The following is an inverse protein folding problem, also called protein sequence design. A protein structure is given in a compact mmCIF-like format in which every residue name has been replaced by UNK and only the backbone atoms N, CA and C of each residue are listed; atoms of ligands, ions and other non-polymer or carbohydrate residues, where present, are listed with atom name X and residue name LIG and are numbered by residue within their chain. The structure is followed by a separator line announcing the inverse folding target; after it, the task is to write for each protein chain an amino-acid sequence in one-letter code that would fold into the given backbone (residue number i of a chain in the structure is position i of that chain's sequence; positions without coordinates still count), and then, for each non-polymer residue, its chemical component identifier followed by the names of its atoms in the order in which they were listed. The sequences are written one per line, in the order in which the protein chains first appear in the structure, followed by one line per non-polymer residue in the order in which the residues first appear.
data_IF_650013517013
#
_entry.id   IF_650013517013
#
_cell.length_a   1.000
_cell.length_b   1.000
_cell.length_c   1.000
_cell.angle_alpha   90.00
_cell.angle_beta   90.00
_cell.angle_gamma   90.00
#
_symmetry.space_group_name_H-M   'P 1'
#
loop_
_entity.id
_entity.type
_entity.pdbx_description
1 polymer ?
#
# COMPACT_ATOMS: atom_id res chain seq x y z
N UNK A 1 5.40 -18.88 -21.27
CA UNK A 1 4.71 -17.40 -21.83
C UNK A 1 3.61 -17.77 -22.80
N UNK A 2 4.31 -18.75 -24.21
CA UNK A 2 2.91 -19.52 -24.82
C UNK A 2 1.65 -19.81 -24.60
N UNK A 3 1.54 -20.87 -23.05
CA UNK A 3 -0.03 -20.34 -22.52
C UNK A 3 -0.86 -19.13 -21.90
N UNK A 4 0.29 -18.73 -21.73
CA UNK A 4 -0.84 -17.26 -21.31
C UNK A 4 -1.08 -15.97 -22.46
N UNK A 5 -0.15 -16.03 -23.53
CA UNK A 5 -0.06 -15.49 -24.98
C UNK A 5 -1.79 -16.22 -25.52
N UNK A 6 -2.43 -17.61 -25.42
CA UNK A 6 -2.97 -18.11 -25.88
C UNK A 6 -4.08 -18.14 -24.87
N UNK A 7 -4.44 -18.16 -23.70
CA UNK A 7 -5.33 -18.25 -22.69
C UNK A 7 -5.95 -16.78 -22.16
N UNK A 8 -4.55 -16.04 -21.79
CA UNK A 8 -4.99 -14.55 -21.41
C UNK A 8 -4.60 -14.79 -19.59
N UNK A 9 -4.62 -16.33 -19.09
CA UNK A 9 -4.62 -16.29 -17.78
C UNK A 9 -3.46 -17.78 -17.67
N UNK A 10 -2.89 -17.10 -16.66
CA UNK A 10 -2.15 -18.42 -16.09
C UNK A 10 -2.39 -19.00 -14.39
N UNK A 11 -3.11 -20.08 -14.14
CA UNK A 11 -3.24 -20.40 -13.09
C UNK A 11 -2.08 -21.21 -12.42
N UNK A 12 -1.56 -21.14 -11.23
CA UNK A 12 -0.86 -21.66 -10.41
C UNK A 12 -1.35 -22.42 -8.91
N UNK A 13 -1.77 -23.82 -9.39
CA UNK A 13 -2.06 -24.47 -8.27
C UNK A 13 -0.66 -24.76 -7.41
N UNK A 14 -0.84 -24.29 -6.12
CA UNK A 14 0.09 -24.66 -5.03
C UNK A 14 -0.15 -25.53 -4.08
N UNK A 15 -0.04 -27.00 -4.50
CA UNK A 15 -0.63 -27.76 -3.43
C UNK A 15 0.38 -27.48 -1.78
N UNK A 16 -0.06 -27.23 -0.76
CA UNK A 16 0.58 -26.93 0.41
C UNK A 16 0.16 -28.36 1.36
N UNK A 17 -1.18 -28.79 1.05
CA UNK A 17 -1.30 -29.89 2.32
C UNK A 17 -1.25 -29.40 3.80
N UNK A 18 -1.89 -30.30 4.63
CA UNK A 18 -1.87 -29.79 6.22
C UNK A 18 -0.66 -29.60 6.72
N UNK A 19 0.90 -30.17 6.16
CA UNK A 19 2.02 -30.09 7.05
C UNK A 19 2.64 -28.82 6.62
N UNK A 20 2.22 -28.07 5.40
CA UNK A 20 2.50 -27.37 4.27
C UNK A 20 2.72 -25.91 5.23
N UNK A 21 0.74 -26.20 5.25
CA UNK A 21 -0.04 -25.05 5.42
C UNK A 21 0.75 -24.72 6.84
N UNK A 22 0.88 -25.70 8.25
CA UNK A 22 1.55 -25.48 9.14
C UNK A 22 2.70 -24.97 9.35
N UNK A 23 3.94 -25.61 8.60
CA UNK A 23 5.24 -24.97 8.26
C UNK A 23 4.89 -23.14 7.93
N UNK A 24 3.79 -22.88 6.86
CA UNK A 24 4.00 -21.63 6.37
C UNK A 24 3.39 -20.51 7.40
N UNK A 25 3.12 -20.77 8.46
CA UNK A 25 2.15 -20.40 9.64
C UNK A 25 3.57 -20.09 10.29
N UNK A 26 4.73 -20.67 10.45
CA UNK A 26 6.10 -19.94 11.02
C UNK A 26 6.79 -19.04 10.02
N UNK A 27 6.79 -18.96 9.00
CA UNK A 27 6.83 -18.11 8.02
C UNK A 27 6.47 -16.81 8.00
N UNK A 28 4.67 -16.85 8.31
CA UNK A 28 3.68 -15.54 8.05
C UNK A 28 3.49 -15.10 9.65
N UNK A 29 3.34 -15.63 10.78
CA UNK A 29 3.11 -15.51 11.80
C UNK A 29 4.15 -13.92 12.87
N UNK A 30 4.99 -14.18 12.25
CA UNK A 30 6.28 -13.26 12.70
C UNK A 30 5.66 -11.69 11.90
N UNK A 31 5.22 -11.84 10.62
CA UNK A 31 5.24 -10.67 9.68
C UNK A 31 4.26 -9.50 10.64
N UNK A 32 3.02 -10.22 10.83
CA UNK A 32 2.12 -9.57 11.49
C UNK A 32 2.54 -8.85 13.19
N UNK A 33 3.84 -8.57 13.36
CA UNK A 33 4.14 -8.98 14.99
C UNK A 33 4.50 -6.93 14.60
N UNK A 34 3.95 -6.45 15.59
CA UNK A 34 4.06 -4.58 15.31
C UNK A 34 5.23 -4.31 16.31
N UNK A 35 6.69 -4.99 16.46
CA UNK A 35 7.90 -5.07 17.13
C UNK A 35 8.97 -4.91 16.30
N UNK A 36 10.11 -4.63 16.62
CA UNK A 36 11.47 -5.01 16.35
C UNK A 36 11.54 -6.19 15.67
N UNK A 37 10.77 -6.78 16.39
CA UNK A 37 11.29 -8.55 15.85
C UNK A 37 10.44 -8.47 14.24
N UNK A 38 8.87 -8.08 14.99
CA UNK A 38 8.03 -8.24 13.22
C UNK A 38 9.00 -7.38 12.21
N UNK A 39 9.31 -6.34 11.81
CA UNK A 39 9.75 -5.66 11.12
C UNK A 39 11.61 -6.45 10.72
N UNK A 40 12.20 -7.51 11.53
CA UNK A 40 12.85 -8.01 10.96
C UNK A 40 12.77 -9.02 10.32
N UNK A 41 11.62 -9.82 10.65
CA UNK A 41 10.89 -10.83 9.77
C UNK A 41 10.26 -10.28 8.44
N UNK A 42 9.56 -8.99 8.13
CA UNK A 42 9.05 -8.93 7.24
C UNK A 42 10.11 -8.59 6.25
N UNK A 43 11.19 -7.79 6.22
CA UNK A 43 12.77 -7.79 5.79
C UNK A 43 13.69 -9.22 5.31
N UNK A 44 13.29 -9.90 6.36
CA UNK A 44 13.84 -10.98 5.76
C UNK A 44 13.41 -11.93 5.04
N UNK A 45 11.84 -11.82 5.02
CA UNK A 45 10.76 -12.41 4.51
C UNK A 45 11.17 -12.10 2.61
N UNK A 46 11.41 -10.47 2.67
CA UNK A 46 11.35 -9.59 1.42
C UNK A 46 12.77 -10.22 1.29
N UNK A 47 13.66 -10.13 1.30
CA UNK A 47 14.95 -10.52 0.93
C UNK A 47 15.05 -11.84 0.85
N UNK A 48 14.53 -12.84 1.15
CA UNK A 48 14.86 -14.48 0.93
C UNK A 48 13.84 -14.87 -0.11
N UNK A 49 12.42 -13.91 -0.03
CA UNK A 49 11.56 -14.63 -1.02
C UNK A 49 11.56 -13.25 -2.66
N UNK A 50 11.82 -12.06 -2.27
CA UNK A 50 11.96 -11.28 -3.73
C UNK A 50 13.33 -11.40 -3.57
N UNK A 51 14.59 -11.49 -3.06
CA UNK A 51 15.96 -10.71 -3.60
C UNK A 51 16.23 -9.80 -3.48
N UNK A 52 15.32 -8.88 -2.61
CA UNK A 52 15.29 -7.29 -2.47
C UNK A 52 15.60 -6.91 -0.93
N UNK A 53 16.38 -5.42 -0.98
CA UNK A 53 16.53 -5.02 0.47
C UNK A 53 15.58 -3.74 0.67
N UNK A 54 15.71 -3.62 1.79
CA UNK A 54 15.14 -2.21 2.36
C UNK A 54 15.93 -1.49 3.23
N UNK A 55 17.12 -0.72 2.55
CA UNK A 55 17.75 0.05 3.55
C UNK A 55 17.10 1.09 3.80
N UNK A 56 17.44 1.74 5.25
CA UNK A 56 17.54 2.50 6.00
C UNK A 56 17.59 4.05 5.22
N UNK A 57 16.66 5.18 4.64
CA UNK A 57 16.81 6.05 4.60
C UNK A 57 17.70 7.01 5.59
N UNK A 58 18.57 8.17 4.97
CA UNK A 58 19.26 9.29 5.25
C UNK A 58 17.63 10.34 6.08
N UNK A 59 18.07 10.76 7.34
CA UNK A 59 17.12 12.02 7.31
C UNK A 59 17.43 13.27 7.02
N UNK A 60 16.56 13.70 6.81
CA UNK A 60 15.00 13.95 7.36
C UNK A 60 13.74 12.51 6.47
N UNK A 61 13.11 11.90 7.40
CA UNK A 61 12.47 10.45 6.98
C UNK A 61 10.90 11.21 6.12
N UNK A 62 10.14 12.31 6.42
CA UNK A 62 8.93 13.31 6.18
C UNK A 62 9.71 14.11 5.61
N UNK A 63 8.57 14.54 3.94
CA UNK A 63 9.17 15.53 3.29
C UNK A 63 7.78 16.36 3.38
N UNK A 64 7.82 17.66 3.37
CA UNK A 64 6.36 19.01 3.40
C UNK A 64 5.85 18.59 1.85
N UNK A 65 5.36 18.06 1.60
CA UNK A 65 4.29 18.03 0.05
C UNK A 65 3.20 19.44 0.97
N UNK A 66 3.38 20.33 -0.10
CA UNK A 66 2.25 21.47 -0.06
C UNK A 66 1.07 20.81 -0.86
N UNK A 67 -0.04 21.22 -0.53
CA UNK A 67 -1.29 20.62 -0.79
C UNK A 67 -1.99 21.19 -2.08
N UNK A 68 -1.38 22.32 -2.56
CA UNK A 68 -1.72 22.85 -3.86
C UNK A 68 -0.91 22.44 -4.99
N UNK A 69 0.22 21.59 -4.82
CA UNK A 69 1.31 20.86 -5.34
C UNK A 69 0.63 19.15 -6.34
N UNK A 70 -0.56 18.86 -5.21
CA UNK A 70 -1.24 17.72 -5.08
C UNK A 70 -2.28 18.00 -6.32
N UNK A 71 -2.75 17.15 -7.02
CA UNK A 71 -3.97 17.16 -8.47
C UNK A 71 -4.46 15.91 -7.88
N UNK A 72 -5.66 16.34 -8.26
CA UNK A 72 -6.73 14.74 -8.22
C UNK A 72 -6.05 13.83 -9.25
N UNK A 73 -6.52 12.45 -8.75
CA UNK A 73 -5.84 11.62 -9.79
C UNK A 73 -4.06 11.29 -9.31
N UNK A 74 -3.71 11.63 -8.58
CA UNK A 74 -2.34 11.93 -8.13
C UNK A 74 -2.84 10.43 -6.87
N UNK A 75 -1.41 9.45 -6.73
CA UNK A 75 -1.66 8.66 -6.30
C UNK A 75 -0.41 8.18 -4.89
N UNK A 76 -0.52 7.74 -4.13
CA UNK A 76 -0.24 7.49 -2.74
C UNK A 76 0.01 6.14 -2.53
N UNK A 77 1.44 5.47 -2.87
CA UNK A 77 2.34 4.67 -2.73
C UNK A 77 2.52 4.12 -1.37
N UNK A 78 1.90 3.42 -0.55
CA UNK A 78 2.34 2.74 0.98
C UNK A 78 3.39 1.92 0.98
N UNK A 79 4.14 1.57 1.67
CA UNK A 79 4.90 0.84 2.20
C UNK A 79 4.96 0.48 3.70
N UNK A 80 4.03 -0.73 4.62
CA UNK A 80 4.68 -0.78 6.04
C UNK A 80 5.61 -1.96 5.93
N UNK A 81 6.08 -2.28 6.82
CA UNK A 81 7.28 -3.21 7.02
C UNK A 81 7.12 -3.94 8.48
N UNK A 82 6.45 -3.43 9.49
CA UNK A 82 5.93 -4.30 10.79
C UNK A 82 3.99 -4.07 10.77
N UNK A 83 3.64 -4.60 12.00
CA UNK A 83 2.40 -4.71 12.65
C UNK A 83 1.52 -5.43 11.55
N UNK A 84 0.01 -5.49 11.90
CA UNK A 84 -1.16 -5.97 11.16
C UNK A 84 -0.98 -6.23 9.80
N UNK A 85 -1.15 -4.45 9.22
CA UNK A 85 -0.73 -3.86 8.22
C UNK A 85 0.63 -4.86 7.21
N UNK A 86 1.17 -4.26 8.35
CA UNK A 86 2.89 -4.00 7.33
C UNK A 86 2.97 -5.72 7.05
N UNK A 87 2.43 -6.37 7.48
CA UNK A 87 2.65 -8.47 7.40
C UNK A 87 1.92 -8.21 6.36
N UNK A 88 0.73 -8.18 5.86
CA UNK A 88 0.19 -8.29 4.81
C UNK A 88 0.49 -7.46 3.40
N UNK A 89 1.27 -6.20 3.82
CA UNK A 89 1.56 -5.54 2.61
C UNK A 89 3.00 -5.89 2.25
N UNK A 90 3.36 -7.15 3.54
CA UNK A 90 4.77 -8.07 2.51
C UNK A 90 4.32 -8.98 2.11
N UNK A 91 3.14 -9.72 2.11
CA UNK A 91 2.46 -10.74 1.31
C UNK A 91 2.27 -10.49 -0.35
N UNK A 92 1.61 -9.19 0.59
CA UNK A 92 1.11 -8.03 -1.42
C UNK A 92 2.42 -8.00 -2.03
N UNK A 93 3.46 -7.43 -1.72
CA UNK A 93 4.69 -6.89 -2.10
C UNK A 93 5.30 -8.62 -3.02
N UNK A 94 5.55 -9.41 -2.02
CA UNK A 94 5.62 -10.70 -2.48
C UNK A 94 5.14 -11.49 -3.27
N UNK A 95 3.61 -11.71 -3.47
CA UNK A 95 2.90 -12.05 -4.44
C UNK A 95 3.18 -11.27 -5.72
N UNK A 96 3.10 -10.21 -5.72
CA UNK A 96 2.61 -8.61 -6.92
C UNK A 96 4.39 -8.90 -7.60
N UNK A 97 5.30 -8.93 -6.63
CA UNK A 97 6.02 -8.09 -7.34
C UNK A 97 6.48 -6.77 -7.10
N UNK A 98 5.90 -5.95 -6.08
CA UNK A 98 5.93 -4.76 -5.87
C UNK A 98 6.68 -4.41 -4.81
N UNK A 99 7.03 -2.93 -5.05
CA UNK A 99 7.55 -2.80 -3.24
C UNK A 99 6.55 -1.42 -2.40
N UNK A 100 5.18 -1.55 -3.09
CA UNK A 100 4.02 -0.86 -1.90
C UNK A 100 3.33 -2.04 -2.42
N UNK A 101 2.27 -2.16 -0.44
CA UNK A 101 1.57 -2.95 -0.79
C UNK A 101 -0.15 -2.02 -0.24
N UNK A 102 -0.08 -0.86 -0.36
CA UNK A 102 -1.20 -0.65 -0.56
C UNK A 102 -1.33 0.92 -1.01
N UNK A 103 -2.28 1.32 -1.64
CA UNK A 103 -2.32 2.29 -2.70
C UNK A 103 -3.96 3.44 -1.92
N UNK A 104 -3.60 4.58 -2.48
CA UNK A 104 -4.57 6.11 -2.13
C UNK A 104 -4.67 6.64 -3.17
N UNK A 105 -5.88 7.17 -3.61
CA UNK A 105 -5.85 8.37 -4.38
C UNK A 105 -6.18 9.60 -4.09
N UNK A 106 -5.70 10.82 -4.50
CA UNK A 106 -6.09 12.17 -4.03
C UNK A 106 -6.93 12.56 -4.81
N UNK A 107 -7.70 13.23 -4.32
CA UNK A 107 -9.16 13.84 -5.10
C UNK A 107 -9.17 15.49 -4.55
N UNK A 108 -9.19 16.44 -5.34
CA UNK A 108 -10.19 17.39 -4.85
C UNK A 108 -11.34 17.67 -5.56
N UNK A 109 -12.43 18.56 -4.18
CA UNK A 109 -14.14 18.60 -4.48
C UNK A 109 -13.60 20.02 -4.74
N UNK A 110 -15.10 20.78 -5.57
CA UNK A 110 -15.15 21.50 -6.20
C UNK A 110 -14.83 23.24 -5.61
N UNK A 111 -14.54 22.73 -3.98
CA UNK A 111 -13.78 24.12 -3.06
C UNK A 111 -12.38 23.65 -3.46
N UNK A 112 -11.68 23.14 -3.97
CA UNK A 112 -10.33 22.69 -4.11
C UNK A 112 -10.08 22.20 -2.64
N UNK A 113 -10.91 21.33 -2.13
CA UNK A 113 -10.79 20.99 -0.61
C UNK A 113 -9.14 19.28 -1.21
N UNK A 114 -8.87 18.99 -0.49
CA UNK A 114 -8.04 17.99 -0.82
C UNK A 114 -8.55 16.66 0.01
N UNK A 115 -8.90 15.43 -0.79
CA UNK A 115 -9.13 14.41 0.25
C UNK A 115 -8.13 13.13 -0.88
N UNK A 116 -8.06 11.89 0.22
CA UNK A 116 -7.27 10.94 -0.29
C UNK A 116 -8.80 9.66 0.23
N UNK A 117 -8.98 9.17 -0.74
CA UNK A 117 -9.55 8.00 -1.17
C UNK A 117 -8.93 6.73 -0.83
N UNK A 118 -9.45 5.68 -0.21
CA UNK A 118 -8.56 4.22 0.00
C UNK A 118 -9.66 3.43 0.41
N UNK A 119 -9.18 2.37 0.05
CA UNK A 119 -9.97 1.36 0.45
C UNK A 119 -9.23 1.04 2.19
N UNK A 120 -9.60 -0.03 3.01
CA UNK A 120 -9.21 -0.91 4.45
C UNK A 120 -8.95 0.34 5.32
N UNK A 121 -9.83 1.52 5.24
CA UNK A 121 -9.95 2.17 6.01
C UNK A 121 -10.84 1.85 7.39
N UNK A 122 -9.83 1.90 8.78
CA UNK A 122 -11.00 1.04 10.12
C UNK A 122 -11.51 2.52 10.56
N UNK A 123 -12.78 2.18 10.32
CA UNK A 123 -13.28 2.89 10.95
C UNK A 123 -13.85 2.72 12.28
N UNK A 124 -14.92 3.89 13.26
CA UNK A 124 -14.66 3.37 14.96
C UNK A 124 -15.21 2.11 15.20
N UNK A 125 -15.79 1.47 14.54
CA UNK A 125 -16.24 -0.20 15.55
C UNK A 125 -15.54 -0.91 14.76
N UNK A 126 -14.27 -0.85 14.29
CA UNK A 126 -12.84 -2.00 13.43
C UNK A 126 -13.69 -2.60 12.46
N UNK A 127 -14.90 -1.44 11.17
CA UNK A 127 -15.09 -1.74 10.15
C UNK A 127 -14.34 -1.32 9.06
N UNK A 128 -13.58 -2.23 8.10
CA UNK A 128 -12.44 -2.12 7.00
C UNK A 128 -13.41 -1.51 5.70
N UNK A 129 -13.43 -0.31 5.50
CA UNK A 129 -14.28 0.42 4.75
C UNK A 129 -13.50 1.20 3.58
N UNK A 130 -14.20 1.67 2.44
CA UNK A 130 -13.97 2.52 1.50
C UNK A 130 -14.09 3.64 2.26
N UNK A 131 -13.38 4.77 2.37
CA UNK A 131 -12.98 6.26 2.81
C UNK A 131 -12.61 7.43 2.35
N UNK A 132 -13.03 8.44 2.20
CA UNK A 132 -12.45 9.86 2.17
C UNK A 132 -12.47 10.59 2.82
N UNK A 133 -11.16 10.63 3.37
CA UNK A 133 -10.62 11.56 4.26
C UNK A 133 -9.65 12.27 4.00
N UNK A 134 -9.94 13.51 5.00
CA UNK A 134 -9.23 15.00 4.78
C UNK A 134 -7.58 14.87 4.44
N UNK A 135 -6.74 14.93 3.08
CA UNK A 135 -5.67 15.13 3.55
C UNK A 135 -4.93 15.04 4.71
N UNK A 136 -4.89 16.79 5.57
CA UNK A 136 -4.42 16.89 6.85
C UNK A 136 -4.73 15.79 7.61
N UNK A 137 -5.80 15.38 7.45
CA UNK A 137 -6.29 14.12 8.85
C UNK A 137 -5.36 12.88 8.76
N UNK A 138 -5.57 12.63 7.00
CA UNK A 138 -5.12 11.25 6.33
C UNK A 138 -3.41 11.46 7.22
N UNK A 139 -2.98 12.58 6.45
CA UNK A 139 -1.02 12.79 6.97
C UNK A 139 -1.11 12.74 7.97
N UNK A 140 -1.69 13.33 8.76
CA UNK A 140 -1.39 13.89 10.39
C UNK A 140 -1.35 12.22 10.86
N UNK A 141 -2.36 10.89 10.41
CA UNK A 141 -2.50 9.70 10.89
C UNK A 141 -0.91 8.68 10.65
N UNK A 142 -1.07 9.16 9.13
CA UNK A 142 0.12 8.63 8.69
C UNK A 142 1.48 9.11 9.27
N UNK A 143 1.86 9.98 9.60
CA UNK A 143 2.77 10.89 10.39
C UNK A 143 3.08 10.17 11.47
N UNK A 144 1.97 9.45 12.86
CA UNK A 144 1.53 9.03 14.03
C UNK A 144 1.86 7.51 13.60
N UNK A 145 1.61 6.84 12.76
CA UNK A 145 0.87 5.69 11.86
C UNK A 145 2.82 4.82 12.90
N UNK A 146 2.56 3.66 14.01
CA UNK A 146 4.01 3.27 14.38
C UNK A 146 4.47 1.81 13.83
N UNK A 147 3.05 1.33 12.51
CA UNK A 147 3.96 0.47 11.34
C UNK A 147 4.80 1.11 10.41
N UNK A 148 5.16 2.56 10.78
CA UNK A 148 6.43 3.22 10.33
C UNK A 148 6.14 2.52 8.40
N UNK A 149 5.42 3.54 8.31
CA UNK A 149 4.86 3.72 6.55
C UNK A 149 6.14 4.41 5.68
N UNK A 150 6.25 3.87 4.63
CA UNK A 150 7.12 4.62 3.61
C UNK A 150 5.74 5.07 2.76
N UNK A 151 5.65 6.21 2.40
CA UNK A 151 4.85 6.92 1.28
C UNK A 151 5.74 7.37 0.19
N UNK A 152 4.98 7.32 -1.04
CA UNK A 152 5.83 8.52 -2.13
C UNK A 152 4.74 8.53 -2.64
N UNK A 153 4.24 9.81 -3.13
CA UNK A 153 3.38 10.69 -3.68
C UNK A 153 3.78 10.46 -5.29
N UNK A 154 2.77 9.78 -6.02
CA UNK A 154 3.30 10.02 -7.62
C UNK A 154 2.46 10.41 -8.57
N UNK A 155 2.89 11.52 -8.82
CA UNK A 155 1.80 12.65 -9.59
C UNK A 155 1.39 11.92 -10.98
N UNK A 156 0.23 12.01 -11.65
CA UNK A 156 0.16 11.65 -12.86
C UNK A 156 1.17 11.97 -13.93
N UNK A 157 1.29 11.37 -14.83
CA UNK A 157 2.12 12.36 -16.06
C UNK A 157 0.73 12.98 -16.73
N UNK A 158 1.65 14.06 -17.34
CA UNK A 158 0.84 15.27 -17.82
C UNK A 158 -0.31 14.56 -19.00
N UNK A 159 -0.13 13.95 -20.03
CA UNK A 159 -0.92 13.44 -21.01
C UNK A 159 -2.21 12.73 -20.11
N UNK A 160 -2.13 11.82 -19.07
CA UNK A 160 -3.21 11.19 -17.89
C UNK A 160 -3.54 12.12 -17.35
N UNK A 161 -3.06 13.37 -16.75
CA UNK A 161 -3.43 14.33 -16.01
C UNK A 161 -4.53 14.81 -17.02
N UNK A 162 -4.65 15.40 -18.04
CA UNK A 162 -5.40 15.95 -18.96
C UNK A 162 -6.39 15.13 -19.12
N UNK A 163 -6.55 14.02 -19.10
CA UNK A 163 -7.89 12.88 -19.67
C UNK A 163 -8.43 12.89 -18.30
N UNK A 164 -7.65 12.92 -17.18
CA UNK A 164 -9.01 12.76 -16.16
C UNK A 164 -10.07 13.35 -15.47
N UNK A 165 -10.77 12.00 -15.54
CA UNK A 165 -12.34 12.94 -15.27
C UNK A 165 -12.69 12.87 -13.99
N UNK A 166 -12.63 14.21 -13.49
CA UNK A 166 -12.71 14.25 -11.70
C UNK A 166 -13.75 14.29 -11.24
N UNK A 167 -14.77 14.90 -12.54
CA UNK A 167 -16.50 14.37 -12.09
C UNK A 167 -16.93 13.32 -12.20
N UNK A 168 -16.74 12.04 -13.09
CA UNK A 168 -16.51 11.17 -13.13
C UNK A 168 -16.05 10.50 -11.50
N UNK A 169 -15.07 10.85 -11.26
CA UNK A 169 -14.02 10.08 -10.41
C UNK A 169 -15.31 10.48 -8.56
N UNK A 170 -15.85 11.45 -8.73
CA UNK A 170 -16.54 12.07 -7.46
C UNK A 170 -17.92 10.99 -7.36
N UNK A 171 -18.66 11.02 -8.68
CA UNK A 171 -20.27 10.17 -8.67
C UNK A 171 -19.79 8.91 -8.43
N UNK A 172 -18.39 8.25 -8.67
CA UNK A 172 -18.17 6.73 -8.15
C UNK A 172 -17.75 6.63 -6.68
N UNK A 173 -17.07 7.43 -5.84
CA UNK A 173 -16.48 8.16 -4.50
C UNK A 173 -17.36 7.74 -3.67
#
# INVERSE_FOLDING_TARGET
MEYVMQHGVAIFLMPSGMLGTLLSLVDVIPLLSNTGWGRHANLAFLQKHMGTSFPKRSQPWSANIRKEDVHSGDFLALSKIRGRWGGFQTLEKWVTGAFAGHTAICLKDKSGTLWVAESGYENKKGDEIISMVLWDEWWGMALKDDSNPQIALLPLHPDVRARFNESAAWEFA
#
